data_IF_436047355984
#
_entry.id   IF_436047355984
#
_cell.length_a   1.000
_cell.length_b   1.000
_cell.length_c   1.000
_cell.angle_alpha   90.00
_cell.angle_beta   90.00
_cell.angle_gamma   90.00
#
_symmetry.space_group_name_H-M   'P 1'
#
loop_
_entity.id
_entity.type
_entity.pdbx_description
1 polymer ?
#
# COMPACT_ATOMS: atom_id res chain seq x y z
N UNK A 1 1.38 -23.28 -29.66
CA UNK A 1 1.32 -22.40 -30.23
C UNK A 1 -0.14 -21.53 -30.26
N UNK A 2 -0.75 -21.37 -28.70
CA UNK A 2 -1.63 -20.44 -28.37
C UNK A 2 -1.09 -19.61 -27.02
N UNK A 3 -0.19 -19.66 -26.60
CA UNK A 3 0.32 -18.25 -25.76
C UNK A 3 0.47 -17.05 -26.63
N UNK A 4 0.41 -17.11 -27.74
CA UNK A 4 1.63 -16.13 -28.42
C UNK A 4 -0.05 -14.73 -28.61
N UNK A 5 -1.30 -15.22 -28.36
CA UNK A 5 -2.48 -14.51 -28.76
C UNK A 5 -3.09 -13.62 -27.53
N UNK A 6 -2.95 -14.13 -26.10
CA UNK A 6 -3.39 -13.28 -24.77
C UNK A 6 -1.48 -12.74 -24.25
N UNK A 7 -0.79 -11.89 -24.73
CA UNK A 7 0.01 -11.48 -24.20
C UNK A 7 0.05 -11.36 -22.96
N UNK A 8 0.86 -11.59 -22.30
CA UNK A 8 1.02 -12.16 -20.95
C UNK A 8 0.76 -10.60 -20.25
N UNK A 9 -0.73 -10.57 -19.43
CA UNK A 9 -1.10 -9.77 -18.58
C UNK A 9 -0.21 -10.26 -17.32
N UNK A 10 1.07 -9.86 -17.14
CA UNK A 10 2.07 -9.80 -15.97
C UNK A 10 1.07 -9.13 -14.53
N UNK A 11 1.20 -10.59 -13.66
CA UNK A 11 1.14 -9.47 -12.17
C UNK A 11 2.28 -9.23 -11.53
N UNK A 12 2.94 -9.03 -12.07
CA UNK A 12 4.22 -8.19 -11.82
C UNK A 12 4.03 -6.97 -10.77
N UNK A 13 4.70 -6.75 -9.88
CA UNK A 13 4.53 -5.20 -9.45
C UNK A 13 5.61 -4.59 -8.88
N UNK A 14 6.16 -3.40 -8.99
CA UNK A 14 7.09 -2.69 -8.64
C UNK A 14 6.20 -1.50 -7.55
N UNK A 15 6.81 -1.55 -6.31
CA UNK A 15 6.12 -0.89 -5.11
C UNK A 15 7.34 0.33 -4.62
N UNK A 16 6.78 1.79 -4.44
CA UNK A 16 7.97 2.78 -4.24
C UNK A 16 6.60 3.57 -3.10
N UNK A 17 7.77 3.36 -2.16
CA UNK A 17 7.17 2.68 -0.76
C UNK A 17 7.56 4.28 0.46
N UNK A 18 6.78 5.62 -0.48
CA UNK A 18 7.41 6.66 0.04
C UNK A 18 6.70 7.09 1.35
N UNK A 19 7.22 8.33 1.97
CA UNK A 19 6.43 9.38 3.18
C UNK A 19 4.99 9.60 3.29
N UNK A 20 5.07 10.16 1.81
CA UNK A 20 4.40 10.63 1.40
C UNK A 20 3.09 10.16 0.46
N UNK A 21 3.50 9.54 -0.20
CA UNK A 21 2.79 8.61 -1.53
C UNK A 21 3.35 7.21 -1.68
N UNK A 22 2.49 6.36 -2.15
CA UNK A 22 2.78 4.86 -2.37
C UNK A 22 2.31 4.76 -3.90
N UNK A 23 3.28 4.71 -4.56
CA UNK A 23 2.84 3.99 -6.42
C UNK A 23 3.15 2.55 -6.47
N UNK A 24 2.43 2.35 -7.02
CA UNK A 24 2.51 0.92 -7.72
C UNK A 24 2.69 0.91 -9.22
N UNK A 25 4.19 0.26 -9.81
CA UNK A 25 3.78 0.09 -11.40
C UNK A 25 3.37 -1.41 -11.16
N UNK A 26 3.12 -1.80 -12.83
CA UNK A 26 2.66 -3.21 -12.69
C UNK A 26 3.22 -3.27 -14.40
N UNK A 27 3.84 -4.41 -14.35
CA UNK A 27 4.28 -5.10 -15.65
C UNK A 27 3.78 -5.11 -16.62
N UNK A 28 4.03 -3.98 -18.15
CA UNK A 28 3.06 -4.14 -19.19
C UNK A 28 2.09 -3.07 -18.86
N UNK A 29 1.83 -2.50 -18.05
CA UNK A 29 0.23 -1.56 -17.98
C UNK A 29 1.24 -0.06 -17.46
N UNK A 30 2.41 0.36 -16.58
CA UNK A 30 2.48 1.45 -16.15
C UNK A 30 2.17 1.64 -14.49
N UNK A 31 2.31 2.97 -14.39
CA UNK A 31 2.12 3.59 -13.16
C UNK A 31 -0.36 3.12 -12.96
N UNK A 32 -0.23 2.30 -11.77
CA UNK A 32 -1.68 1.69 -11.71
C UNK A 32 -2.12 2.17 -10.34
N UNK A 33 -1.49 2.73 -9.60
CA UNK A 33 -1.49 3.20 -8.37
C UNK A 33 -1.04 4.51 -7.92
N UNK A 34 -1.42 5.70 -7.67
CA UNK A 34 -0.50 6.34 -6.97
C UNK A 34 -1.18 7.15 -5.98
N UNK A 35 -1.32 7.21 -4.51
CA UNK A 35 -2.10 7.01 -3.14
C UNK A 35 -1.45 7.62 -2.74
N UNK A 36 -2.03 8.62 -1.37
CA UNK A 36 -1.09 9.14 0.00
C UNK A 36 -0.64 8.01 0.52
N UNK A 37 0.77 7.62 1.60
CA UNK A 37 0.93 6.81 2.49
C UNK A 37 0.04 7.11 3.53
N UNK A 38 -0.99 7.09 3.51
CA UNK A 38 -1.82 7.52 5.10
C UNK A 38 -2.99 6.17 5.04
N UNK A 39 -3.09 5.98 6.66
CA UNK A 39 -3.84 5.06 6.97
C UNK A 39 -4.74 5.89 8.32
N UNK A 40 -6.01 5.36 8.21
CA UNK A 40 -7.00 5.62 8.82
C UNK A 40 -7.40 4.75 10.05
N UNK A 41 -7.55 4.71 11.26
CA UNK A 41 -7.49 3.71 11.98
C UNK A 41 -8.92 4.12 13.26
N UNK A 42 -9.40 3.08 13.49
CA UNK A 42 -10.64 3.35 14.28
C UNK A 42 -10.39 2.11 15.31
N UNK A 43 -10.44 3.23 16.80
CA UNK A 43 -10.68 2.19 18.03
C UNK A 43 -11.93 1.77 18.16
N UNK A 44 -12.04 -0.14 18.27
CA UNK A 44 -13.00 -0.73 18.87
C UNK A 44 -12.94 -1.42 20.04
N UNK A 45 -13.19 -1.39 21.17
CA UNK A 45 -13.00 -2.14 22.17
C UNK A 45 -11.58 -2.34 22.71
N UNK A 46 -10.82 -0.73 22.50
CA UNK A 46 -9.47 -1.02 22.55
C UNK A 46 -8.38 -1.55 21.33
N UNK A 47 -9.10 -1.84 20.78
CA UNK A 47 -7.83 -2.53 19.48
C UNK A 47 -8.24 -1.34 18.41
N UNK A 48 -7.21 -1.16 18.08
CA UNK A 48 -6.97 -0.13 16.36
C UNK A 48 -7.52 -1.13 15.64
N UNK A 49 -8.08 -0.67 14.29
CA UNK A 49 -8.29 -1.98 13.52
C UNK A 49 -8.65 -0.49 11.99
N UNK A 50 -8.04 -1.33 11.00
CA UNK A 50 -8.17 -0.49 9.88
C UNK A 50 -9.17 -0.17 9.29
N UNK A 51 -9.35 1.39 8.94
CA UNK A 51 -11.07 2.01 8.67
C UNK A 51 -10.84 2.42 6.80
N UNK A 52 -10.21 3.10 6.91
CA UNK A 52 -9.31 3.28 5.37
C UNK A 52 -7.78 3.22 5.00
N UNK A 53 -7.39 3.47 3.73
CA UNK A 53 -5.91 3.39 3.10
C UNK A 53 -6.37 4.70 2.22
N UNK A 54 -5.15 4.95 2.11
CA UNK A 54 -4.64 5.72 0.63
C UNK A 54 -5.29 7.03 0.92
N UNK A 55 -5.96 7.61 -0.10
CA UNK A 55 -7.29 8.97 -0.51
C UNK A 55 -8.12 9.14 0.61
N UNK A 56 -9.10 8.49 1.08
CA UNK A 56 -10.29 7.99 1.94
C UNK A 56 -9.51 8.81 3.37
N UNK A 57 -8.31 7.99 3.60
CA UNK A 57 -7.51 7.95 5.01
C UNK A 57 -6.90 9.82 5.03
N UNK A 58 -6.21 10.08 3.98
CA UNK A 58 -5.69 11.37 3.96
C UNK A 58 -6.99 12.86 4.25
N UNK A 59 -8.07 12.56 3.70
CA UNK A 59 -9.17 13.26 3.78
C UNK A 59 -9.84 13.22 5.16
N UNK A 60 -9.00 12.28 5.92
CA UNK A 60 -9.54 12.75 7.60
C UNK A 60 -8.25 13.04 8.30
N UNK A 61 -7.28 13.17 7.72
CA UNK A 61 -6.00 14.00 8.68
C UNK A 61 -6.28 15.38 8.86
N UNK A 62 -6.14 15.10 10.61
CA UNK A 62 -6.98 16.61 11.51
C UNK A 62 -8.39 16.70 11.61
N UNK A 63 -9.22 15.96 10.97
CA UNK A 63 -11.01 15.73 11.12
C UNK A 63 -11.18 14.34 11.57
N UNK A 64 -10.62 13.41 12.09
CA UNK A 64 -10.76 12.29 13.15
C UNK A 64 -11.94 12.75 14.21
N UNK A 65 -13.05 12.20 14.53
CA UNK A 65 -13.31 12.16 15.85
C UNK A 65 -12.15 10.94 17.04
N UNK A 66 -12.63 11.39 18.49
CA UNK A 66 -11.54 11.09 19.30
C UNK A 66 -11.41 9.25 19.28
N UNK A 67 -11.99 8.95 18.91
CA UNK A 67 -12.10 7.16 18.54
C UNK A 67 -11.39 6.50 17.07
N UNK A 68 -11.09 7.61 16.04
CA UNK A 68 -10.30 7.51 15.29
C UNK A 68 -8.87 8.13 15.39
N UNK A 69 -7.94 7.59 14.64
CA UNK A 69 -6.93 8.32 14.14
C UNK A 69 -6.34 8.47 12.71
N UNK A 70 -5.55 9.37 11.97
CA UNK A 70 -5.33 9.21 10.42
C UNK A 70 -4.16 9.66 10.87
N UNK A 71 -2.85 8.06 10.72
CA UNK A 71 -1.51 7.91 10.89
C UNK A 71 -0.68 8.01 9.32
N UNK A 72 0.44 8.17 9.20
CA UNK A 72 1.31 7.97 7.61
C UNK A 72 2.72 7.25 8.44
N UNK A 73 2.45 5.56 8.19
CA UNK A 73 3.44 4.80 8.42
C UNK A 73 4.55 4.89 8.43
N UNK A 74 5.18 5.87 7.19
CA UNK A 74 6.62 6.26 6.89
C UNK A 74 6.47 7.71 7.28
N UNK A 75 7.60 7.67 8.14
CA UNK A 75 7.89 9.30 8.47
C UNK A 75 9.85 9.41 8.35
N UNK A 76 10.03 10.75 7.70
CA UNK A 76 11.52 10.63 7.39
C UNK A 76 12.18 9.74 6.78
N UNK A 77 11.70 8.81 6.12
CA UNK A 77 12.16 7.81 5.25
C UNK A 77 12.23 6.31 6.31
N UNK A 78 11.60 6.66 7.30
CA UNK A 78 12.16 5.17 8.44
C UNK A 78 10.52 4.71 8.61
N UNK A 79 10.11 3.01 8.83
CA UNK A 79 8.92 2.70 9.57
C UNK A 79 8.67 3.19 10.60
N UNK A 80 7.64 4.05 11.28
CA UNK A 80 7.72 4.40 12.09
C UNK A 80 6.57 3.39 12.97
N UNK A 81 5.50 2.86 12.30
CA UNK A 81 4.59 1.45 12.55
C UNK A 81 4.64 0.56 11.75
N UNK A 82 5.12 -0.68 12.32
CA UNK A 82 5.29 -1.98 11.23
C UNK A 82 4.14 -2.24 10.62
N UNK A 83 3.05 -2.33 11.81
CA UNK A 83 1.43 -3.18 11.75
C UNK A 83 0.80 -2.16 10.75
N UNK A 84 0.84 -1.47 10.76
CA UNK A 84 0.00 -0.14 10.41
C UNK A 84 0.76 -0.04 8.56
N UNK A 85 2.31 -0.01 8.45
CA UNK A 85 2.69 -0.11 7.16
C UNK A 85 2.79 -1.35 6.23
N UNK A 86 2.67 -2.46 7.14
CA UNK A 86 1.92 -3.51 6.39
C UNK A 86 0.63 -4.15 6.03
N UNK A 87 -0.12 -3.12 6.93
CA UNK A 87 -2.02 -3.48 6.25
C UNK A 87 -1.76 -2.17 5.37
N UNK A 88 -1.26 -1.30 5.16
CA UNK A 88 -1.28 -0.40 3.95
C UNK A 88 -0.64 -1.10 2.91
N UNK A 89 0.42 -1.52 3.01
CA UNK A 89 0.59 -2.34 1.72
C UNK A 89 0.38 -3.88 1.16
N UNK A 90 -0.39 -4.31 1.85
CA UNK A 90 -1.27 -5.14 1.84
C UNK A 90 -2.99 -4.84 1.46
N UNK A 91 -3.43 -3.60 1.91
CA UNK A 91 -4.20 -3.14 1.01
C UNK A 91 -3.94 -2.30 -0.16
N UNK A 92 -2.94 -2.06 -0.84
CA UNK A 92 -2.61 -0.97 -1.95
C UNK A 92 -2.06 -2.46 -3.00
N UNK A 93 -1.52 -3.64 -2.64
CA UNK A 93 -1.32 -5.03 -3.59
C UNK A 93 -2.73 -5.30 -3.45
N UNK A 94 -3.42 -6.09 -3.24
CA UNK A 94 -4.79 -6.13 -2.90
C UNK A 94 -5.68 -5.12 -3.87
N UNK A 95 -5.54 -3.91 -3.96
CA UNK A 95 -6.23 -3.01 -4.62
C UNK A 95 -5.92 -2.79 -6.29
N UNK A 96 -4.97 -3.54 -6.17
CA UNK A 96 -4.01 -3.71 -7.50
C UNK A 96 -4.15 -5.12 -8.35
N UNK A 97 -4.35 -6.06 -7.81
CA UNK A 97 -4.60 -7.30 -7.84
C UNK A 97 -5.84 -7.54 -7.63
N UNK A 98 -6.39 -8.29 -8.94
CA UNK A 98 -7.86 -9.07 -8.80
C UNK A 98 -7.76 -10.27 -7.57
N UNK A 99 -8.99 -10.80 -6.78
CA UNK A 99 -8.50 -11.75 -6.35
C UNK A 99 -8.94 -13.29 -6.71
N UNK A 100 -9.10 -12.75 -8.13
CA UNK A 100 -9.43 -14.40 -8.63
C UNK A 100 -8.71 -14.77 -9.40
N UNK A 101 -7.43 -15.03 -9.57
CA UNK A 101 -5.89 -15.28 -10.08
C UNK A 101 -5.28 -16.32 -8.66
N UNK A 102 -5.10 -17.57 -8.53
CA UNK A 102 -4.08 -17.94 -8.11
C UNK A 102 -2.53 -17.65 -8.92
N UNK A 103 -2.21 -16.20 -8.47
CA UNK A 103 -0.78 -15.63 -9.31
C UNK A 103 0.09 -15.47 -8.29
N UNK A 104 0.97 -15.78 -8.07
CA UNK A 104 2.49 -15.71 -7.55
C UNK A 104 3.14 -14.54 -7.77
N UNK A 105 2.84 -13.18 -8.00
CA UNK A 105 3.37 -12.16 -8.68
C UNK A 105 4.70 -12.02 -7.83
N UNK A 106 5.87 -11.45 -8.90
CA UNK A 106 7.48 -10.65 -8.45
C UNK A 106 6.60 -9.84 -7.66
N UNK A 107 7.18 -8.97 -6.53
CA UNK A 107 7.07 -7.46 -5.92
C UNK A 107 8.88 -7.26 -6.09
N UNK A 108 9.02 -6.23 -6.61
CA UNK A 108 9.92 -4.95 -6.35
C UNK A 108 9.54 -4.16 -5.42
N UNK A 109 10.50 -3.56 -4.14
CA UNK A 109 10.11 -2.69 -3.36
C UNK A 109 11.50 -1.44 -3.39
N UNK A 110 10.84 -0.76 -3.64
CA UNK A 110 12.16 1.17 -3.05
C UNK A 110 12.36 0.70 -1.73
N UNK A 111 13.46 0.66 -1.70
CA UNK A 111 13.68 1.19 -0.07
C UNK A 111 14.86 2.18 0.14
N UNK A 112 14.68 3.00 0.93
CA UNK A 112 15.79 4.21 1.28
C UNK A 112 17.27 3.49 1.21
N UNK A 113 18.06 3.87 1.36
CA UNK A 113 19.09 3.69 0.82
C UNK A 113 19.94 3.29 2.38
N UNK A 114 19.30 4.35 3.35
CA UNK A 114 19.64 4.47 4.80
C UNK A 114 19.02 2.86 5.62
N UNK A 115 17.94 2.17 4.77
CA UNK A 115 16.41 1.33 5.55
C UNK A 115 18.11 0.08 6.33
N UNK A 116 17.25 -0.20 7.57
CA UNK A 116 17.89 -1.42 8.25
C UNK A 116 17.20 -2.42 8.68
N UNK A 117 17.65 -3.38 8.82
CA UNK A 117 17.19 -4.61 8.95
C UNK A 117 16.94 -4.75 10.71
N UNK A 118 15.66 -3.96 11.20
CA UNK A 118 15.83 -4.04 12.65
C UNK A 118 14.99 -5.61 12.83
#
# INVERSE_FOLDING_TARGET
MISSLFGAISNDIAIDLGTANTLIYMKGKGIVLNEPSVVALRNVGGRKVVHAVGIEAKQMLGRTPGHMEAIRPMRDGVIADFEVAEEMIKYFIRKVHNRKGFVNPKVIVCVPSGATAV
#
